data_IF_963412925909
#
_entry.id   IF_963412925909
#
_cell.length_a   1.000
_cell.length_b   1.000
_cell.length_c   1.000
_cell.angle_alpha   90.00
_cell.angle_beta   90.00
_cell.angle_gamma   90.00
#
_symmetry.space_group_name_H-M   'P 1'
#
loop_
_entity.id
_entity.type
_entity.pdbx_description
1 polymer ?
#
# COMPACT_ATOMS: atom_id res chain seq x y z
N UNK A 1 2.57 8.08 15.27
CA UNK A 1 2.55 6.70 14.68
C UNK A 1 3.26 6.02 14.61
N UNK A 2 3.37 4.70 15.21
CA UNK A 2 4.77 4.14 14.84
C UNK A 2 4.83 3.23 13.99
N UNK A 3 6.46 3.53 13.35
CA UNK A 3 6.55 3.75 11.97
C UNK A 3 7.34 1.75 12.34
N UNK A 4 7.25 1.17 10.94
CA UNK A 4 7.27 -0.60 10.87
C UNK A 4 8.93 -0.28 10.80
N UNK A 5 9.42 -1.26 11.02
CA UNK A 5 10.98 -1.62 10.52
C UNK A 5 11.40 -1.93 9.15
N UNK A 6 11.98 -1.36 8.34
CA UNK A 6 11.97 -1.67 6.85
C UNK A 6 11.01 -1.02 6.39
N UNK A 7 10.35 0.24 6.50
CA UNK A 7 8.79 1.14 6.70
C UNK A 7 9.07 1.20 4.57
N UNK A 8 10.18 1.48 4.40
CA UNK A 8 10.57 2.17 2.95
C UNK A 8 10.67 1.24 2.23
N UNK A 9 11.34 -0.36 2.66
CA UNK A 9 11.35 -1.58 1.73
C UNK A 9 9.83 -2.19 1.72
N UNK A 10 9.10 -2.20 2.60
CA UNK A 10 7.52 -2.60 2.84
C UNK A 10 6.62 -1.58 1.54
N UNK A 11 7.07 -0.16 1.76
CA UNK A 11 5.94 0.80 0.50
C UNK A 11 6.41 0.17 -0.28
N UNK A 12 7.89 0.04 -0.91
CA UNK A 12 7.98 -0.42 -1.97
C UNK A 12 7.44 -1.61 -2.68
N UNK A 13 7.42 -2.49 -2.35
CA UNK A 13 7.05 -4.06 -2.03
C UNK A 13 5.46 -4.35 -2.27
N UNK A 14 4.50 -3.17 -1.06
CA UNK A 14 3.46 -2.98 -1.43
C UNK A 14 2.87 -1.97 -2.63
N UNK A 15 3.61 -1.47 -3.27
CA UNK A 15 3.42 -0.78 -4.20
C UNK A 15 3.38 -1.55 -5.55
N UNK A 16 4.08 -2.70 -5.59
CA UNK A 16 4.20 -3.41 -6.63
C UNK A 16 3.13 -4.53 -6.22
N UNK A 17 2.90 -4.88 -5.53
CA UNK A 17 1.93 -5.67 -4.94
C UNK A 17 0.07 -5.18 -5.33
N UNK A 18 0.19 -4.17 -4.95
CA UNK A 18 -1.02 -3.40 -4.89
C UNK A 18 -1.34 -3.07 -6.50
N UNK A 19 -0.42 -2.61 -7.68
CA UNK A 19 -0.45 -2.78 -9.05
C UNK A 19 -0.63 -3.99 -9.29
N UNK A 20 -0.47 -5.48 -8.58
CA UNK A 20 -0.96 -6.51 -9.04
C UNK A 20 -2.43 -6.75 -8.80
N UNK A 21 -2.47 -6.39 -7.62
CA UNK A 21 -4.14 -6.39 -7.59
C UNK A 21 -4.74 -5.65 -8.07
N UNK A 22 -4.58 -4.79 -8.51
CA UNK A 22 -5.33 -3.39 -9.39
C UNK A 22 -5.50 -4.22 -10.88
N UNK A 23 -4.49 -4.78 -11.61
CA UNK A 23 -4.75 -5.47 -12.23
C UNK A 23 -5.24 -6.59 -12.24
N UNK A 24 -4.93 -7.30 -11.40
CA UNK A 24 -6.02 -8.15 -10.92
C UNK A 24 -7.39 -8.22 -11.27
N UNK A 25 -7.98 -7.21 -10.60
CA UNK A 25 -8.88 -6.88 -10.76
C UNK A 25 -9.72 -5.77 -11.93
N UNK A 26 -8.48 -5.67 -12.80
CA UNK A 26 -9.38 -5.09 -13.96
C UNK A 26 -9.56 -3.44 -13.45
N UNK A 27 -9.25 -2.86 -12.20
CA UNK A 27 -9.19 -1.72 -12.29
C UNK A 27 -8.61 -0.83 -12.61
N UNK A 28 -7.50 -1.18 -13.17
CA UNK A 28 -6.53 -0.34 -13.58
C UNK A 28 -5.32 -1.31 -14.06
N UNK A 29 -5.05 -0.41 -15.54
CA UNK A 29 -3.32 -0.50 -15.67
C UNK A 29 -2.62 0.78 -15.77
N UNK A 30 -1.19 0.53 -14.86
CA UNK A 30 -0.57 1.42 -14.52
C UNK A 30 0.52 1.53 -15.43
N UNK A 31 0.74 2.78 -16.12
CA UNK A 31 1.63 3.17 -17.42
C UNK A 31 3.19 3.24 -16.34
N UNK A 32 4.48 2.85 -17.04
CA UNK A 32 5.80 3.36 -16.65
C UNK A 32 6.42 4.73 -16.16
N UNK A 33 5.41 5.65 -16.80
CA UNK A 33 5.34 6.94 -16.57
C UNK A 33 4.38 7.48 -15.24
N UNK A 34 3.79 6.48 -14.54
CA UNK A 34 2.87 6.66 -13.53
C UNK A 34 3.73 7.07 -12.18
N UNK A 35 3.20 8.02 -11.54
CA UNK A 35 4.35 8.79 -10.28
C UNK A 35 3.93 7.53 -9.26
N UNK A 36 4.78 7.04 -8.15
CA UNK A 36 4.40 6.54 -7.10
C UNK A 36 3.55 6.66 -6.05
N UNK A 37 3.14 8.37 -6.34
CA UNK A 37 2.43 9.06 -5.67
C UNK A 37 1.13 8.65 -5.86
N UNK A 38 0.85 8.63 -7.37
CA UNK A 38 -0.47 8.15 -7.74
C UNK A 38 -0.71 7.01 -7.84
N UNK A 39 -0.14 6.04 -7.57
CA UNK A 39 0.10 4.57 -7.84
C UNK A 39 -0.38 4.43 -6.13
N UNK A 40 0.13 5.33 -4.59
CA UNK A 40 -0.26 4.80 -3.47
C UNK A 40 -1.63 5.12 -3.48
N UNK A 41 -2.20 6.25 -3.71
CA UNK A 41 -3.25 7.06 -3.77
C UNK A 41 -4.36 6.27 -4.60
N UNK A 42 -4.05 5.47 -5.75
CA UNK A 42 -5.07 4.66 -6.16
C UNK A 42 -5.01 3.24 -5.22
N UNK A 43 -4.01 2.57 -5.52
CA UNK A 43 -4.32 1.42 -4.86
C UNK A 43 -4.53 1.81 -3.08
N UNK A 44 -4.28 2.53 -2.28
CA UNK A 44 -5.23 3.21 -1.14
C UNK A 44 -6.76 2.99 -1.03
N UNK A 45 -7.30 4.01 -2.02
CA UNK A 45 -8.32 4.22 -2.24
C UNK A 45 -8.84 2.66 -2.97
N UNK A 46 -8.67 1.98 -3.89
CA UNK A 46 -9.14 0.56 -3.88
C UNK A 46 -9.36 -0.22 -3.38
N UNK A 47 -8.18 -0.63 -2.03
CA UNK A 47 -7.95 -1.48 -1.02
C UNK A 47 -9.56 -0.96 -0.04
N UNK A 48 -9.32 0.53 0.27
CA UNK A 48 -10.72 0.67 1.01
C UNK A 48 -12.05 0.46 0.50
N UNK A 49 -12.31 1.29 -1.05
CA UNK A 49 -13.52 0.11 -1.79
C UNK A 49 -13.85 -1.06 -1.71
N UNK A 50 -12.29 -2.25 -1.30
CA UNK A 50 -12.93 -3.71 -1.43
C UNK A 50 -13.21 -4.15 -0.26
N UNK A 51 -12.69 -3.09 1.01
CA UNK A 51 -12.76 -3.11 2.43
C UNK A 51 -11.56 -3.85 2.82
N UNK A 52 -10.65 -4.12 1.81
CA UNK A 52 -9.53 -4.91 2.78
C UNK A 52 -9.07 -3.96 3.21
N UNK A 53 -8.53 -2.53 3.77
CA UNK A 53 -8.24 -1.84 4.80
C UNK A 53 -9.03 -0.48 5.38
N UNK A 54 -8.77 -0.23 6.67
CA UNK A 54 -9.92 1.13 6.88
C UNK A 54 -9.30 2.28 6.31
N UNK A 55 -10.38 3.08 6.07
CA UNK A 55 -9.96 4.36 5.55
C UNK A 55 -9.49 5.11 6.44
N UNK A 56 -8.84 5.86 6.39
CA UNK A 56 -8.06 6.94 7.53
C UNK A 56 -9.01 8.29 7.37
N UNK A 57 -9.49 8.70 8.61
CA UNK A 57 -9.89 9.97 8.48
C UNK A 57 -9.64 11.09 7.43
N UNK A 58 -10.90 12.16 7.46
CA UNK A 58 -10.35 12.68 6.48
C UNK A 58 -9.16 14.00 6.73
N UNK A 59 -9.10 14.29 8.25
CA UNK A 59 -7.83 15.20 8.21
C UNK A 59 -6.66 14.44 8.37
N UNK A 60 -6.69 13.47 8.67
CA UNK A 60 -5.38 12.16 8.44
C UNK A 60 -5.03 11.88 7.04
N UNK A 61 -5.28 11.81 5.69
CA UNK A 61 -5.45 11.58 4.67
C UNK A 61 -4.23 12.39 4.24
N UNK A 62 -3.28 11.71 3.89
CA UNK A 62 -1.57 12.10 3.47
C UNK A 62 -1.24 11.11 2.71
N UNK A 63 -0.11 11.24 1.86
CA UNK A 63 0.91 10.57 1.15
C UNK A 63 1.41 9.61 2.09
N UNK A 64 2.15 10.30 3.56
CA UNK A 64 3.03 9.48 4.40
C UNK A 64 1.69 8.20 5.10
N UNK A 65 0.77 8.69 5.44
CA UNK A 65 -0.12 8.13 6.07
C UNK A 65 -0.77 6.88 5.21
N UNK A 66 -0.91 7.28 4.15
CA UNK A 66 -1.28 5.95 2.83
C UNK A 66 -0.05 4.78 2.87
N UNK A 67 0.98 5.87 2.79
CA UNK A 67 1.90 4.70 2.84
C UNK A 67 1.93 3.53 4.00
N UNK A 68 1.82 4.26 4.95
CA UNK A 68 2.07 3.80 6.04
C UNK A 68 1.23 2.49 6.07
N UNK A 69 -0.37 2.76 5.73
CA UNK A 69 -1.41 1.88 5.32
C UNK A 69 -0.96 0.82 4.60
N UNK A 70 -0.35 1.03 3.59
CA UNK A 70 -0.05 -0.31 2.48
C UNK A 70 1.23 -0.48 2.98
N UNK A 71 1.93 -0.59 3.90
CA UNK A 71 2.93 -1.49 4.22
C UNK A 71 2.77 -1.98 5.33
N UNK A 72 1.59 -1.86 6.47
CA UNK A 72 0.72 -2.12 7.11
C UNK A 72 -0.24 -3.63 6.60
N UNK A 73 -0.39 -3.45 5.57
CA UNK A 73 -1.20 -4.15 4.37
C UNK A 73 -0.16 -5.24 4.44
N UNK A 74 0.65 -4.90 3.58
CA UNK A 74 1.51 -5.83 2.72
C UNK A 74 2.10 -6.28 3.80
N UNK A 75 2.53 -6.25 4.79
CA UNK A 75 3.58 -6.73 6.52
C UNK A 75 2.45 -7.89 6.88
N UNK A 76 1.60 -7.40 6.65
CA UNK A 76 0.26 -9.17 7.21
C UNK A 76 0.25 -10.62 5.57
N UNK A 77 1.04 -10.13 5.12
CA UNK A 77 1.04 -11.14 4.20
C UNK A 77 2.05 -11.85 4.12
N UNK A 78 3.47 -11.20 4.35
CA UNK A 78 4.25 -11.71 5.06
C UNK A 78 4.37 -12.98 5.77
N UNK A 79 5.35 -13.76 5.91
CA UNK A 79 5.40 -14.44 6.97
C UNK A 79 6.13 -13.85 8.11
N UNK A 80 5.91 -14.54 9.75
CA UNK A 80 6.87 -14.11 10.70
C UNK A 80 7.89 -13.68 10.70
N UNK A 81 8.75 -14.57 9.95
CA UNK A 81 10.08 -14.90 9.64
C UNK A 81 10.69 -13.92 8.65
N UNK A 82 10.05 -13.28 7.64
CA UNK A 82 10.43 -12.54 6.86
C UNK A 82 11.29 -11.81 7.59
N UNK A 83 12.62 -11.46 6.24
CA UNK A 83 13.49 -10.33 6.75
C UNK A 83 13.05 -9.03 6.58
N UNK A 84 11.98 -8.51 6.19
CA UNK A 84 11.60 -6.97 6.27
C UNK A 84 10.48 -7.02 7.48
N UNK A 85 10.56 -7.84 8.17
CA UNK A 85 9.82 -8.06 9.68
C UNK A 85 10.61 -7.86 10.71
N UNK A 86 11.66 -8.02 10.34
CA UNK A 86 12.45 -8.38 11.78
C UNK A 86 13.50 -7.30 11.67
#
# INVERSE_FOLDING_TARGET
>A
MKKLKHEAELVKAAIVAGVKYAEQRGAAIFEPTDSASEKILFIYRLLVHDKVIQALPEDQVSQQSMRHKLAIWYSKQLPPDHPLLQ
#
